data_IF_521509991849
#
_entry.id   IF_521509991849
#
_cell.length_a   1.000
_cell.length_b   1.000
_cell.length_c   1.000
_cell.angle_alpha   90.00
_cell.angle_beta   90.00
_cell.angle_gamma   90.00
#
_symmetry.space_group_name_H-M   'P 1'
#
loop_
_entity.id
_entity.type
_entity.pdbx_description
1 polymer ?
#
# COMPACT_ATOMS: atom_id res chain seq x y z
N UNK A 1 21.10 2.07 -23.58
CA UNK A 1 19.44 2.01 -24.30
C UNK A 1 18.75 1.11 -23.64
N UNK A 2 18.77 -0.12 -23.94
CA UNK A 2 17.43 -0.82 -23.32
C UNK A 2 17.46 -1.13 -21.78
N UNK A 3 18.63 -0.91 -21.06
CA UNK A 3 18.69 -0.51 -19.36
C UNK A 3 18.32 0.70 -19.06
N UNK A 4 18.33 1.71 -20.36
CA UNK A 4 17.67 2.74 -19.79
C UNK A 4 16.10 2.92 -19.89
N UNK A 5 15.48 2.04 -21.01
CA UNK A 5 14.23 1.86 -21.05
C UNK A 5 13.39 1.23 -19.60
N UNK A 6 14.12 0.43 -19.00
CA UNK A 6 13.74 0.10 -17.55
C UNK A 6 13.65 0.92 -16.95
N UNK A 7 14.53 1.99 -16.71
CA UNK A 7 14.73 2.94 -15.74
C UNK A 7 13.83 4.03 -15.88
N UNK A 8 13.78 4.24 -17.32
CA UNK A 8 12.41 5.38 -17.21
C UNK A 8 11.21 4.59 -17.26
N UNK A 9 10.61 3.76 -18.11
CA UNK A 9 9.41 3.25 -16.94
C UNK A 9 9.20 2.72 -15.87
N UNK A 10 10.05 2.38 -15.22
CA UNK A 10 10.41 2.71 -13.59
C UNK A 10 9.77 4.25 -13.44
N UNK A 11 10.66 5.25 -14.14
CA UNK A 11 10.49 6.83 -12.95
C UNK A 11 9.36 7.54 -13.74
N UNK A 12 8.56 6.78 -14.73
CA UNK A 12 7.18 7.18 -15.33
C UNK A 12 6.23 6.31 -14.54
N UNK A 13 6.70 5.12 -13.48
CA UNK A 13 5.56 4.62 -12.59
C UNK A 13 5.57 5.56 -11.51
N UNK A 14 6.66 5.87 -11.07
CA UNK A 14 6.91 6.92 -9.96
C UNK A 14 6.36 8.30 -10.03
N UNK A 15 6.27 8.72 -11.19
CA UNK A 15 6.04 10.02 -11.01
C UNK A 15 4.37 9.58 -11.59
N UNK A 16 3.40 8.81 -12.03
CA UNK A 16 2.15 8.51 -12.17
C UNK A 16 1.60 8.18 -10.54
N UNK A 17 2.12 7.34 -9.84
CA UNK A 17 2.62 7.16 -8.51
C UNK A 17 2.88 8.21 -7.47
N UNK A 18 2.87 9.21 -7.57
CA UNK A 18 3.11 10.62 -6.87
C UNK A 18 2.03 11.50 -6.87
N UNK A 19 1.26 11.62 -8.46
CA UNK A 19 0.36 12.46 -9.35
C UNK A 19 -0.82 11.95 -9.14
N UNK A 20 -1.28 10.77 -9.27
CA UNK A 20 -2.85 10.24 -9.18
C UNK A 20 -3.41 8.88 -8.65
N UNK A 21 -3.96 8.85 -7.86
CA UNK A 21 -4.75 8.03 -6.67
C UNK A 21 -4.90 6.45 -8.67
N UNK A 22 -4.46 5.24 -7.56
CA UNK A 22 -4.99 4.03 -8.62
C UNK A 22 -6.27 4.14 -9.01
N UNK A 23 -6.57 3.20 -10.14
CA UNK A 23 -7.97 3.20 -10.39
C UNK A 23 -9.12 2.49 -9.37
N UNK A 24 -8.42 1.38 -8.84
CA UNK A 24 -9.08 0.73 -8.03
C UNK A 24 -9.57 1.69 -6.61
N UNK A 25 -8.58 2.25 -6.18
CA UNK A 25 -8.65 3.27 -5.30
C UNK A 25 -9.25 4.33 -5.27
N UNK A 26 -9.81 5.27 -6.58
CA UNK A 26 -10.84 5.47 -7.51
C UNK A 26 -11.99 5.33 -7.01
N UNK A 27 -12.28 4.12 -7.76
CA UNK A 27 -13.35 3.45 -7.20
C UNK A 27 -14.65 3.18 -6.36
N UNK A 28 -13.35 2.34 -5.59
CA UNK A 28 -13.20 2.42 -4.27
C UNK A 28 -14.25 3.55 -3.63
N UNK A 29 -13.40 4.82 -3.34
CA UNK A 29 -13.81 6.10 -3.04
C UNK A 29 -14.67 6.44 -3.64
N UNK A 30 -15.11 6.13 -5.02
CA UNK A 30 -16.58 6.83 -5.14
C UNK A 30 -17.65 5.69 -5.13
N UNK A 31 -17.51 4.56 -4.61
CA UNK A 31 -18.07 3.30 -4.42
C UNK A 31 -18.86 3.74 -2.37
N UNK A 32 -17.62 4.13 -1.59
CA UNK A 32 -17.62 4.15 -0.25
C UNK A 32 -18.48 5.60 0.10
N UNK A 33 -18.36 6.94 -1.13
CA UNK A 33 -18.71 8.01 -0.52
C UNK A 33 -20.35 7.68 -1.24
N UNK A 34 -20.59 7.42 -2.44
CA UNK A 34 -22.32 7.24 -2.87
C UNK A 34 -22.86 6.88 -1.73
N UNK A 35 -21.94 5.43 -0.46
CA UNK A 35 -22.63 4.95 0.52
C UNK A 35 -22.71 5.65 1.67
N UNK A 36 -21.74 6.41 1.80
CA UNK A 36 -21.13 7.23 3.24
C UNK A 36 -22.68 8.23 3.47
N UNK A 37 -23.54 7.70 4.98
CA UNK A 37 -24.01 9.03 5.43
C UNK A 37 -23.55 10.35 5.48
N UNK A 38 -24.35 11.30 5.47
CA UNK A 38 -23.81 12.65 6.45
C UNK A 38 -23.12 12.89 7.37
N UNK A 39 -22.42 12.97 7.54
CA UNK A 39 -21.06 12.88 8.26
C UNK A 39 -19.69 13.35 8.15
N UNK A 40 -18.61 13.02 9.41
CA UNK A 40 -17.33 13.09 9.05
C UNK A 40 -16.71 12.26 7.94
N UNK A 41 -17.24 10.90 8.03
CA UNK A 41 -16.57 9.83 6.83
C UNK A 41 -16.74 10.20 5.56
N UNK A 42 -18.54 11.02 5.10
CA UNK A 42 -18.24 11.47 3.65
C UNK A 42 -17.46 12.76 3.48
N UNK A 43 -17.46 13.65 4.60
CA UNK A 43 -16.75 14.67 4.25
C UNK A 43 -15.15 14.04 3.96
N UNK A 44 -14.62 13.67 4.64
CA UNK A 44 -12.89 12.89 4.73
C UNK A 44 -12.73 12.27 3.06
N UNK A 45 -13.83 11.30 2.93
CA UNK A 45 -13.72 10.23 1.41
C UNK A 45 -13.45 11.56 0.06
N UNK A 46 -15.34 12.57 0.50
CA UNK A 46 -14.93 13.34 -0.87
C UNK A 46 -13.63 14.19 -0.60
N UNK A 47 -13.05 14.98 0.23
CA UNK A 47 -11.61 15.01 0.31
C UNK A 47 -10.86 14.32 -0.07
N UNK A 48 -10.62 13.30 -0.37
CA UNK A 48 -9.74 12.30 -0.36
C UNK A 48 -9.42 12.22 -2.34
N UNK A 49 -11.02 12.33 -2.18
CA UNK A 49 -11.52 12.39 -4.22
C UNK A 49 -11.14 13.74 -4.72
N UNK A 50 -10.99 14.09 -3.88
CA UNK A 50 -11.03 15.61 -4.68
C UNK A 50 -9.46 16.21 -4.80
N UNK A 51 -8.67 15.83 -3.63
CA UNK A 51 -7.24 15.97 -4.05
C UNK A 51 -6.88 15.49 -4.83
N UNK A 52 -7.14 13.84 -4.88
CA UNK A 52 -6.97 13.26 -5.74
C UNK A 52 -6.92 14.02 -7.59
N UNK A 53 -8.04 13.86 -7.65
CA UNK A 53 -8.07 14.56 -9.42
C UNK A 53 -7.28 15.64 -9.16
N UNK A 54 -7.73 16.86 -8.16
CA UNK A 54 -6.49 17.71 -8.84
C UNK A 54 -5.18 17.73 -8.64
N UNK A 55 -4.52 16.65 -7.61
CA UNK A 55 -3.10 16.70 -8.22
C UNK A 55 -2.70 15.95 -9.33
N UNK A 56 -3.68 15.00 -9.57
CA UNK A 56 -3.81 14.57 -11.04
C UNK A 56 -3.53 15.51 -12.76
N UNK A 57 -4.90 16.64 -12.48
CA UNK A 57 -4.88 17.46 -13.08
C UNK A 57 -3.68 18.74 -13.39
N UNK A 58 -3.03 18.77 -12.24
CA UNK A 58 -2.37 19.82 -12.28
C UNK A 58 -0.67 18.80 -12.40
N UNK A 59 -0.58 18.23 -12.22
CA UNK A 59 0.85 17.31 -11.94
C UNK A 59 1.24 17.25 -10.58
N UNK A 60 0.69 17.39 -9.66
CA UNK A 60 1.51 17.70 -8.79
C UNK A 60 1.42 17.05 -7.68
N UNK A 61 2.44 16.45 -6.93
CA UNK A 61 2.66 15.05 -5.73
C UNK A 61 1.17 15.32 -4.69
N UNK A 62 0.83 14.23 -5.14
CA UNK A 62 -0.79 13.81 -3.82
C UNK A 62 -0.45 14.22 -2.32
N UNK A 63 0.49 14.64 -1.87
CA UNK A 63 0.86 14.59 -1.20
C UNK A 63 2.19 15.34 -0.47
N UNK A 64 2.63 16.42 0.08
CA UNK A 64 3.55 17.21 0.71
C UNK A 64 4.74 15.97 1.45
N UNK A 65 4.36 15.54 2.03
CA UNK A 65 5.20 13.92 2.47
C UNK A 65 5.67 12.96 1.32
N UNK A 66 6.74 13.54 0.69
CA UNK A 66 6.80 12.41 -0.72
C UNK A 66 7.21 10.92 -0.43
N UNK A 67 7.23 10.62 0.73
CA UNK A 67 7.33 9.11 1.22
C UNK A 67 9.07 8.46 0.57
N UNK A 68 8.57 7.55 0.94
CA UNK A 68 9.91 6.05 0.55
C UNK A 68 9.62 4.67 -0.43
N UNK A 69 9.49 4.76 -1.38
CA UNK A 69 9.65 3.56 -2.06
C UNK A 69 10.02 2.39 -1.64
N UNK A 70 9.16 1.53 -1.56
CA UNK A 70 9.46 -0.16 -1.44
C UNK A 70 9.13 -0.61 -3.02
N UNK A 71 9.81 -1.26 -3.69
CA UNK A 71 9.92 -2.42 -4.89
C UNK A 71 9.56 -3.35 -4.53
N UNK A 72 9.23 -4.33 -5.44
CA UNK A 72 8.65 -5.44 -5.67
C UNK A 72 9.23 -6.30 -6.99
N UNK A 73 9.98 -7.25 -6.94
CA UNK A 73 10.28 -7.64 -8.25
C UNK A 73 10.52 -9.07 -8.38
N UNK A 74 10.06 -9.90 -9.54
CA UNK A 74 10.28 -10.86 -9.49
C UNK A 74 11.83 -11.34 -9.81
N UNK A 75 12.32 -10.44 -10.46
CA UNK A 75 14.05 -10.68 -10.83
C UNK A 75 14.97 -9.91 -10.08
N UNK A 76 15.81 -10.50 -9.51
CA UNK A 76 16.84 -9.36 -8.41
C UNK A 76 17.51 -8.75 -9.62
N UNK A 77 17.50 -9.17 -11.18
CA UNK A 77 18.36 -8.41 -12.30
C UNK A 77 17.73 -7.15 -12.22
N UNK A 78 16.72 -7.12 -12.12
CA UNK A 78 16.11 -5.23 -12.16
C UNK A 78 16.34 -4.41 -11.04
N UNK A 79 17.87 -4.87 -10.03
CA UNK A 79 17.96 -4.04 -9.09
C UNK A 79 19.09 -3.05 -9.76
N UNK A 80 19.63 -3.17 -10.33
CA UNK A 80 20.07 -1.76 -11.14
C UNK A 80 19.38 -0.30 -11.86
N UNK A 81 18.28 -1.27 -12.45
CA UNK A 81 17.00 -0.13 -13.09
C UNK A 81 16.32 0.39 -12.05
N UNK A 82 15.95 -0.34 -10.58
CA UNK A 82 14.99 0.45 -10.24
C UNK A 82 16.32 1.41 -9.26
N UNK A 83 17.11 1.11 -9.11
CA UNK A 83 18.44 2.14 -8.16
C UNK A 83 18.76 3.60 -8.95
N UNK A 84 18.41 3.46 -10.29
CA UNK A 84 18.61 4.77 -11.09
C UNK A 84 17.23 5.49 -11.25
N UNK A 85 16.25 4.80 -11.39
CA UNK A 85 14.62 5.53 -11.45
C UNK A 85 14.41 6.46 -9.83
N UNK A 86 14.92 5.33 -8.73
CA UNK A 86 14.65 5.76 -7.46
C UNK A 86 15.44 6.82 -7.36
N UNK A 87 16.77 7.00 -7.56
CA UNK A 87 17.42 7.99 -7.31
C UNK A 87 17.21 9.03 -8.18
N UNK A 88 16.70 9.17 -9.75
CA UNK A 88 16.39 10.36 -10.54
C UNK A 88 15.36 10.97 -10.07
N UNK A 89 13.56 9.85 -9.86
CA UNK A 89 12.99 9.95 -8.83
C UNK A 89 12.95 11.27 -7.54
N UNK A 90 13.88 10.93 -6.74
CA UNK A 90 14.35 11.45 -5.83
C UNK A 90 15.06 12.97 -5.78
N UNK A 91 16.38 13.01 -7.18
CA UNK A 91 16.23 14.20 -7.13
C UNK A 91 14.94 14.92 -8.09
N UNK A 92 14.52 14.68 -8.43
CA UNK A 92 13.57 15.40 -9.10
C UNK A 92 12.48 15.83 -8.12
N UNK A 93 12.25 15.24 -7.10
CA UNK A 93 11.37 15.30 -5.95
C UNK A 93 9.97 14.53 -6.06
N UNK A 94 10.11 13.75 -6.87
CA UNK A 94 8.72 12.78 -6.82
C UNK A 94 8.48 12.28 -5.38
N UNK A 95 10.09 11.52 -4.94
CA UNK A 95 10.05 10.85 -3.38
C UNK A 95 11.16 11.15 -2.47
N UNK A 96 10.74 10.94 -0.93
CA UNK A 96 11.66 12.02 0.16
C UNK A 96 12.48 10.82 0.38
N UNK A 97 12.82 9.54 0.03
CA UNK A 97 13.85 9.15 1.10
C UNK A 97 14.48 8.05 0.26
N UNK A 98 15.13 7.46 0.96
CA UNK A 98 16.10 6.01 0.34
C UNK A 98 15.17 4.57 -0.25
N UNK A 99 15.10 4.16 -1.05
CA UNK A 99 13.84 3.07 -1.66
C UNK A 99 14.54 1.74 -0.97
N UNK A 100 13.98 0.98 -1.06
CA UNK A 100 13.98 -0.34 -0.99
C UNK A 100 13.71 -1.40 -1.99
N UNK A 101 14.14 -2.33 -2.15
CA UNK A 101 14.33 -3.35 -3.29
C UNK A 101 13.37 -4.98 -2.01
N UNK A 102 12.43 -5.59 -2.58
CA UNK A 102 12.07 -6.71 -1.96
C UNK A 102 11.73 -7.66 -2.90
N UNK A 103 11.98 -9.05 -3.47
CA UNK A 103 11.17 -9.90 -3.92
C UNK A 103 10.07 -10.43 -3.74
N UNK A 104 9.25 -10.52 -5.02
CA UNK A 104 7.73 -10.86 -4.39
C UNK A 104 7.38 -11.89 -5.73
N UNK A 105 7.04 -12.97 -5.10
CA UNK A 105 6.24 -14.34 -6.33
C UNK A 105 4.65 -14.06 -6.49
N UNK A 106 4.69 -12.81 -5.69
CA UNK A 106 3.24 -11.80 -6.26
C UNK A 106 3.45 -11.12 -7.59
N UNK A 107 4.31 -10.75 -7.82
CA UNK A 107 5.03 -9.93 -9.11
C UNK A 107 5.33 -10.50 -10.07
N UNK A 108 4.39 -10.80 -11.37
CA UNK A 108 5.04 -10.93 -12.56
C UNK A 108 5.82 -10.92 -13.13
N UNK A 109 6.73 -11.87 -13.52
CA UNK A 109 8.04 -11.85 -14.17
C UNK A 109 7.88 -10.18 -15.17
N UNK A 110 8.81 -9.67 -15.06
CA UNK A 110 8.89 -8.35 -15.91
C UNK A 110 8.10 -6.99 -15.79
N UNK A 111 7.46 -7.55 -14.32
CA UNK A 111 6.69 -6.53 -13.71
C UNK A 111 7.34 -6.09 -12.73
N UNK A 112 7.63 -4.33 -12.34
CA UNK A 112 7.44 -4.01 -11.09
C UNK A 112 6.27 -3.73 -10.23
N UNK A 113 6.28 -3.88 -9.09
CA UNK A 113 5.27 -3.33 -8.17
C UNK A 113 6.01 -2.22 -7.43
N UNK A 114 5.30 -0.97 -6.56
CA UNK A 114 5.73 -0.05 -5.75
C UNK A 114 4.98 0.34 -4.93
N UNK A 115 5.18 0.70 -3.55
CA UNK A 115 4.28 1.64 -2.79
C UNK A 115 4.95 2.61 -2.17
N UNK A 116 4.80 4.35 -2.22
CA UNK A 116 5.42 5.09 -1.59
C UNK A 116 4.69 5.03 -0.63
N UNK A 117 4.79 4.82 0.65
CA UNK A 117 4.55 4.94 2.32
C UNK A 117 5.11 6.56 2.70
N UNK A 118 4.58 7.24 3.08
CA UNK A 118 4.08 8.55 3.92
C UNK A 118 5.42 8.02 5.36
N UNK A 119 5.81 8.90 5.94
CA UNK A 119 6.10 9.00 7.49
C UNK A 119 5.18 8.27 8.59
N UNK A 120 3.72 9.23 8.53
CA UNK A 120 3.09 8.45 9.33
C UNK A 120 2.74 7.32 9.21
N UNK A 121 2.11 6.42 8.06
CA UNK A 121 1.97 5.21 7.82
C UNK A 121 3.29 3.97 8.50
N UNK A 122 4.32 4.38 8.23
CA UNK A 122 5.21 3.84 8.40
C UNK A 122 5.67 4.32 10.07
N UNK A 123 5.28 5.21 10.88
CA UNK A 123 4.82 4.98 11.85
C UNK A 123 4.09 4.41 12.91
N UNK A 124 3.16 4.28 12.34
CA UNK A 124 1.66 3.22 12.80
C UNK A 124 2.12 2.32 12.32
N UNK A 125 2.23 1.37 11.52
CA UNK A 125 2.89 0.06 11.18
C UNK A 125 3.20 -0.31 12.43
N UNK A 126 2.46 -1.71 12.56
CA UNK A 126 3.26 -2.53 13.68
C UNK A 126 3.40 -4.29 12.92
N UNK A 127 4.55 -4.86 13.96
CA UNK A 127 4.85 -6.28 14.19
C UNK A 127 4.77 -6.69 15.72
N UNK A 128 3.48 -7.70 15.40
CA UNK A 128 3.58 -8.01 17.30
C UNK A 128 3.37 -9.94 17.09
N UNK A 129 4.15 -10.13 17.75
CA UNK A 129 4.05 -11.56 17.83
C UNK A 129 2.51 -12.41 18.40
N UNK A 130 1.95 -13.82 17.50
CA UNK A 130 0.94 -14.02 17.92
C UNK A 130 0.87 -15.80 18.58
N UNK A 131 0.36 -16.47 19.02
CA UNK A 131 0.45 -17.59 19.25
C UNK A 131 0.21 -18.43 17.94
N UNK A 132 0.90 -19.33 17.57
CA UNK A 132 0.59 -20.24 16.24
C UNK A 132 -0.77 -20.55 16.25
N UNK A 133 -1.52 -21.11 17.02
CA UNK A 133 -2.87 -21.49 17.29
C UNK A 133 -3.65 -20.52 17.33
N UNK A 134 -3.59 -18.81 17.65
CA UNK A 134 -4.00 -17.88 17.61
C UNK A 134 -6.05 -18.21 16.87
N UNK A 135 -6.53 -17.80 17.22
CA UNK A 135 -8.10 -17.77 16.52
C UNK A 135 -7.98 -16.51 15.49
N UNK A 136 -8.60 -16.44 14.64
CA UNK A 136 -9.06 -15.92 13.81
C UNK A 136 -9.65 -14.20 14.71
N UNK A 137 -10.32 -14.45 15.68
CA UNK A 137 -10.81 -13.30 16.28
C UNK A 137 -9.64 -13.06 17.47
N UNK A 138 -8.92 -13.39 17.88
CA UNK A 138 -7.13 -13.05 18.29
C UNK A 138 -6.20 -11.75 17.27
N UNK A 139 -6.30 -12.21 15.75
CA UNK A 139 -5.92 -11.88 14.78
C UNK A 139 -6.74 -10.72 14.49
N UNK A 140 -8.35 -10.51 14.51
CA UNK A 140 -8.95 -9.49 14.65
C UNK A 140 -8.56 -8.53 15.16
N UNK A 141 -8.74 -8.63 17.15
CA UNK A 141 -8.32 -7.94 18.06
C UNK A 141 -6.44 -7.55 18.06
N UNK A 142 -6.10 -7.92 17.76
CA UNK A 142 -4.55 -7.16 17.01
C UNK A 142 -4.85 -6.49 16.07
N UNK A 143 -5.45 -6.30 14.87
CA UNK A 143 -5.53 -5.78 14.37
C UNK A 143 -6.65 -4.37 14.35
N UNK A 144 -7.60 -4.35 15.43
CA UNK A 144 -8.49 -3.27 16.17
C UNK A 144 -7.55 -2.94 16.69
N UNK A 145 -6.84 -3.43 17.38
CA UNK A 145 -5.52 -2.06 18.01
C UNK A 145 -4.24 -1.54 17.41
N UNK A 146 -4.38 -1.87 16.07
CA UNK A 146 -2.91 -1.64 15.57
C UNK A 146 -3.74 -0.14 14.67
N UNK A 147 -5.51 -0.29 14.24
CA UNK A 147 -6.47 0.88 13.66
C UNK A 147 -6.51 1.88 14.47
N UNK A 148 -7.35 1.28 15.95
CA UNK A 148 -7.85 2.65 16.94
C UNK A 148 -6.07 3.02 17.33
N UNK A 149 -4.71 2.84 17.53
CA UNK A 149 -3.93 3.43 17.44
C UNK A 149 -3.12 4.61 16.31
N UNK A 150 -3.35 3.63 15.07
CA UNK A 150 -3.34 4.44 13.79
C UNK A 150 -4.02 5.67 13.73
N UNK A 151 -5.78 5.46 13.83
CA UNK A 151 -6.50 6.77 13.88
C UNK A 151 -5.88 7.94 14.32
N UNK A 152 -5.79 8.26 14.95
CA UNK A 152 -4.71 9.71 15.40
C UNK A 152 -3.86 10.12 14.88
N UNK A 153 -3.23 9.13 14.20
CA UNK A 153 -1.69 9.44 13.43
C UNK A 153 -2.07 10.00 11.59
N UNK A 154 -2.86 8.76 11.08
CA UNK A 154 -3.40 9.16 9.63
C UNK A 154 -4.10 9.84 8.95
N UNK A 155 -4.01 10.32 7.84
CA UNK A 155 -4.89 10.75 6.95
C UNK A 155 -6.09 9.95 6.35
N UNK A 156 -7.10 9.93 6.07
CA UNK A 156 -8.18 9.03 6.48
C UNK A 156 -8.44 9.24 4.68
N UNK A 157 -9.15 8.40 3.59
CA UNK A 157 -8.93 7.02 4.44
C UNK A 157 -8.12 6.22 4.60
N UNK A 158 -8.30 4.77 5.19
CA UNK A 158 -7.23 3.96 5.43
C UNK A 158 -7.16 2.58 4.41
N UNK A 159 -6.10 1.91 4.17
CA UNK A 159 -5.86 1.13 3.77
C UNK A 159 -5.19 -0.25 4.39
N UNK A 160 -5.25 -1.24 4.82
CA UNK A 160 -4.84 -1.85 5.50
C UNK A 160 -4.35 -3.16 5.20
N UNK A 161 -2.56 -3.37 5.29
CA UNK A 161 -2.40 -4.43 4.83
C UNK A 161 -2.53 -5.24 6.05
N UNK A 162 -2.40 -6.52 5.96
CA UNK A 162 -2.26 -7.25 7.12
C UNK A 162 -1.16 -8.88 6.42
N UNK A 163 0.12 -8.57 7.40
CA UNK A 163 0.91 -9.79 7.06
C UNK A 163 1.07 -10.90 8.03
N UNK A 164 1.39 -12.20 7.59
CA UNK A 164 1.08 -13.37 8.36
C UNK A 164 2.54 -14.18 8.07
N UNK A 165 3.63 -14.67 8.59
CA UNK A 165 4.64 -14.57 8.55
C UNK A 165 5.46 -15.42 9.85
N UNK A 166 6.27 -16.61 9.92
CA UNK A 166 7.24 -16.86 10.62
C UNK A 166 8.27 -15.98 11.37
N UNK A 167 8.44 -15.50 10.79
CA UNK A 167 9.51 -13.60 10.97
C UNK A 167 8.77 -12.81 11.14
N UNK A 168 9.27 -11.84 12.00
CA UNK A 168 9.22 -10.91 11.21
C UNK A 168 9.43 -10.01 10.58
N UNK A 169 10.05 -10.38 9.53
CA UNK A 169 10.50 -9.83 8.13
C UNK A 169 9.50 -10.30 7.13
N UNK A 170 8.92 -11.59 7.05
CA UNK A 170 8.41 -12.36 6.20
C UNK A 170 6.62 -11.51 6.74
N UNK A 171 6.95 -11.22 7.97
CA UNK A 171 4.99 -10.84 7.73
C UNK A 171 4.76 -9.72 7.84
N UNK A 172 5.64 -8.95 7.67
CA UNK A 172 6.32 -7.20 7.31
C UNK A 172 6.06 -6.78 5.62
N UNK A 173 7.18 -8.32 4.98
CA UNK A 173 6.91 -8.17 3.76
C UNK A 173 5.16 -8.44 3.20
N UNK A 174 5.25 -9.46 3.76
CA UNK A 174 3.84 -10.27 3.57
C UNK A 174 2.95 -9.02 3.59
N UNK A 175 2.36 -8.25 4.68
CA UNK A 175 1.99 -6.73 5.31
C UNK A 175 1.99 -5.76 4.24
N UNK A 176 2.70 -5.39 3.29
CA UNK A 176 3.24 -4.41 2.70
C UNK A 176 3.19 -5.27 0.81
N UNK A 177 3.22 -6.11 0.75
CA UNK A 177 2.70 -7.00 -0.77
C UNK A 177 1.01 -6.77 -0.53
N UNK A 178 -0.02 -6.96 0.79
CA UNK A 178 -1.37 -7.39 0.54
C UNK A 178 -1.23 -5.86 0.52
N UNK A 179 -0.55 -4.86 0.46
CA UNK A 179 -1.30 -3.08 0.16
C UNK A 179 -1.56 -3.40 -1.74
N UNK A 180 -0.94 -3.79 -2.51
CA UNK A 180 -0.85 -3.64 -3.85
C UNK A 180 -2.13 -4.49 -4.53
N UNK A 181 -2.74 -5.38 -3.69
CA UNK A 181 -3.99 -5.65 -3.87
C UNK A 181 -5.20 -4.71 -4.66
N UNK A 182 -6.37 -5.02 -5.11
CA UNK A 182 -7.55 -4.06 -5.44
C UNK A 182 -7.81 -3.32 -4.35
N UNK A 183 -8.49 -2.33 -3.95
CA UNK A 183 -9.16 -1.99 -3.25
C UNK A 183 -10.54 -1.87 -3.57
N UNK A 184 -11.16 -2.09 -4.59
CA UNK A 184 -12.30 -2.35 -5.12
C UNK A 184 -13.22 -3.34 -4.81
N UNK A 185 -12.32 -4.41 -4.67
CA UNK A 185 -12.53 -6.02 -4.47
C UNK A 185 -13.56 -6.31 -3.22
N UNK A 186 -14.41 -6.39 -3.04
CA UNK A 186 -15.01 -7.55 -2.08
C UNK A 186 -13.59 -8.58 -0.86
N UNK A 187 -14.05 -8.69 0.10
CA UNK A 187 -13.05 -9.46 0.91
C UNK A 187 -12.34 -11.00 0.38
N UNK A 188 -11.09 -11.45 -0.13
CA UNK A 188 -11.46 -12.42 -0.96
C UNK A 188 -11.51 -14.16 0.31
N UNK A 189 -11.67 -13.94 1.20
CA UNK A 189 -12.09 -14.84 2.81
C UNK A 189 -12.68 -14.65 3.84
N UNK A 190 -13.20 -15.50 4.53
CA UNK A 190 -13.97 -15.17 5.98
C UNK A 190 -13.05 -14.59 6.68
N UNK A 191 -11.29 -15.17 7.07
CA UNK A 191 -10.71 -14.13 7.76
C UNK A 191 -10.94 -12.55 7.56
N UNK A 192 -10.52 -12.22 5.83
CA UNK A 192 -10.43 -10.64 5.62
C UNK A 192 -11.51 -10.30 5.93
N UNK A 193 -12.89 -10.65 5.80
CA UNK A 193 -14.01 -10.22 6.03
C UNK A 193 -13.71 -9.77 7.72
N UNK A 194 -13.36 -10.28 8.52
CA UNK A 194 -13.94 -10.81 10.38
C UNK A 194 -12.44 -9.45 10.33
N UNK A 195 -11.46 -9.61 10.06
CA UNK A 195 -10.34 -8.92 10.20
C UNK A 195 -10.68 -6.75 9.71
N UNK A 196 -11.64 -7.11 8.51
CA UNK A 196 -11.73 -5.84 7.85
C UNK A 196 -13.13 -5.09 8.94
N UNK A 197 -14.51 -5.90 9.53
CA UNK A 197 -15.10 -5.42 9.79
C UNK A 197 -14.62 -5.36 11.53
N UNK A 198 -13.48 -5.77 12.49
CA UNK A 198 -12.94 -5.57 13.09
C UNK A 198 -12.20 -3.78 13.26
N UNK A 199 -11.39 -3.93 11.95
CA UNK A 199 -10.57 -2.67 11.66
C UNK A 199 -11.96 -1.37 11.70
N UNK A 200 -13.30 -1.64 11.18
CA UNK A 200 -13.54 -0.28 10.67
C UNK A 200 -14.60 0.01 12.15
N UNK A 201 -14.83 -1.22 12.85
CA UNK A 201 -15.03 -1.00 13.94
C UNK A 201 -14.32 -0.20 15.19
N UNK A 202 -12.90 -0.78 15.12
CA UNK A 202 -11.57 0.28 15.57
C UNK A 202 -11.20 1.51 15.51
N UNK A 203 -12.06 1.80 14.03
CA UNK A 203 -11.84 3.45 13.57
C UNK A 203 -12.69 4.38 13.87
N UNK A 204 -13.79 4.00 14.03
CA UNK A 204 -15.27 4.49 14.49
C UNK A 204 -15.40 5.33 13.27
N UNK A 205 -15.79 6.74 13.14
CA UNK A 205 -15.94 7.28 11.90
C UNK A 205 -14.95 7.32 10.86
N UNK A 206 -14.03 7.31 10.96
CA UNK A 206 -12.67 7.00 10.02
C UNK A 206 -13.07 6.21 9.35
N UNK A 207 -13.07 6.47 7.81
CA UNK A 207 -13.28 5.27 6.66
C UNK A 207 -12.32 4.91 6.77
N UNK A 208 -12.48 3.09 6.74
CA UNK A 208 -11.43 2.27 6.25
C UNK A 208 -11.76 1.57 4.97
N UNK A 209 -11.38 1.71 3.85
CA UNK A 209 -12.01 1.44 2.37
C UNK A 209 -11.37 -0.02 2.52
N UNK A 210 -10.01 -0.69 2.06
CA UNK A 210 -9.73 -1.98 2.14
C UNK A 210 -9.23 -2.44 3.38
N UNK A 211 -9.47 -3.54 3.63
CA UNK A 211 -8.19 -4.70 4.17
C UNK A 211 -7.76 -5.52 3.58
N UNK A 212 -6.46 -5.95 2.89
CA UNK A 212 -6.08 -7.04 2.29
C UNK A 212 -4.69 -7.94 3.44
N UNK A 213 -5.51 -9.16 3.30
CA UNK A 213 -4.67 -10.09 3.66
C UNK A 213 -3.48 -11.09 2.42
N UNK A 214 -2.19 -10.97 3.84
CA UNK A 214 -1.10 -11.75 2.53
C UNK A 214 -0.21 -12.66 3.90
N UNK A 215 0.35 -13.63 3.10
CA UNK A 215 1.49 -14.60 3.93
C UNK A 215 0.67 -15.62 4.07
N UNK A 216 1.07 -17.13 5.30
CA UNK A 216 1.06 -17.85 5.44
C UNK A 216 0.21 -18.23 6.67
N UNK A 217 -0.83 -18.18 7.13
CA UNK A 217 -1.45 -18.98 7.83
C UNK A 217 -1.08 -19.78 9.24
N UNK A 218 -0.43 -20.71 8.35
CA UNK A 218 0.38 -22.39 8.88
C UNK A 218 1.52 -21.68 9.28
N UNK A 219 2.26 -22.12 10.57
CA UNK A 219 3.09 -21.90 11.12
C UNK A 219 3.63 -20.12 11.58
N UNK A 220 2.49 -19.31 11.51
CA UNK A 220 2.65 -17.91 11.05
C UNK A 220 2.71 -17.84 12.99
N UNK A 221 4.21 -17.13 13.50
CA UNK A 221 4.27 -16.56 14.39
C UNK A 221 4.25 -15.12 14.71
N UNK A 222 4.17 -14.63 13.45
CA UNK A 222 3.82 -12.86 13.53
C UNK A 222 2.49 -12.29 12.72
N UNK A 223 2.03 -11.19 13.25
CA UNK A 223 0.91 -10.42 12.55
C UNK A 223 1.64 -9.32 12.66
N UNK A 224 2.17 -8.49 11.24
CA UNK A 224 2.17 -7.15 10.39
C UNK A 224 0.96 -6.34 9.98
N UNK A 225 0.83 -5.28 10.76
CA UNK A 225 0.26 -4.21 9.94
C UNK A 225 0.55 -3.16 9.34
N UNK A 226 0.51 -2.45 7.89
CA UNK A 226 1.07 -2.15 6.99
C UNK A 226 -0.26 -1.15 7.08
N UNK A 227 -0.17 0.27 6.66
CA UNK A 227 -0.93 1.31 6.01
C UNK A 227 -0.42 2.07 4.85
N UNK A 228 -1.51 2.35 4.16
CA UNK A 228 -1.65 3.25 3.30
C UNK A 228 -2.73 4.68 3.62
N UNK A 229 -2.42 5.57 3.70
CA UNK A 229 -3.68 6.85 4.01
C UNK A 229 -4.26 7.51 2.73
N UNK A 230 -5.23 8.42 2.52
CA UNK A 230 -5.27 9.10 1.45
C UNK A 230 -4.44 9.26 -0.19
N UNK A 231 -3.34 9.16 0.02
CA UNK A 231 -2.51 9.41 -0.85
C UNK A 231 -2.40 8.22 -1.39
N UNK A 232 -2.52 7.29 -1.03
CA UNK A 232 -2.80 5.47 -2.01
C UNK A 232 -1.36 5.41 -2.94
N UNK A 233 -0.45 5.86 -2.79
CA UNK A 233 0.91 5.72 -3.45
C UNK A 233 1.20 4.38 -3.87
N UNK A 234 0.54 3.60 -4.89
CA UNK A 234 1.01 2.38 -5.14
C UNK A 234 0.62 2.23 -6.73
N UNK A 235 1.45 1.32 -7.39
CA UNK A 235 1.76 0.86 -8.65
C UNK A 235 2.43 0.02 -9.01
N UNK A 236 1.68 -0.93 -10.64
CA UNK A 236 2.21 -2.37 -10.69
C UNK A 236 2.54 -1.75 -12.22
N UNK A 237 3.34 -1.68 -12.94
CA UNK A 237 3.77 -1.75 -14.77
C UNK A 237 4.59 -2.86 -15.06
N UNK A 238 4.00 -3.14 -16.16
CA UNK A 238 4.91 -4.21 -17.36
C UNK A 238 6.46 -3.17 -17.73
N UNK A 239 7.54 -3.96 -17.61
CA UNK A 239 8.59 -3.51 -17.89
C UNK A 239 8.90 -3.63 -19.45
N UNK A 240 9.60 -3.01 -20.37
CA UNK A 240 9.87 -3.52 -21.69
C UNK A 240 11.08 -4.62 -21.58
N UNK A 241 11.33 -5.55 -22.34
CA UNK A 241 12.06 -6.58 -22.28
C UNK A 241 13.78 -6.22 -22.09
N UNK A 242 14.40 -6.78 -21.38
CA UNK A 242 15.55 -6.39 -21.27
C UNK A 242 16.35 -6.58 -22.91
N UNK A 243 17.22 -5.60 -23.08
CA UNK A 243 17.83 -5.44 -24.50
C UNK A 243 18.55 -6.78 -24.47
N UNK A 244 18.77 -7.35 -25.54
CA UNK A 244 20.10 -7.96 -25.43
C UNK A 244 20.83 -7.33 -26.38
N UNK A 245 22.24 -7.80 -25.28
CA UNK A 245 23.68 -7.63 -26.06
C UNK A 245 23.27 -8.77 -27.08
#
# INVERSE_FOLDING_TARGET
>A
MARDLQAEAILSLLRRTACSLPADVTAALEVALAAAPAGPSRLLLGQALRNGRQAEAEGLPLCEDRGRPVFFVADEAMAAAVERAARRARAEGWTGGPSFLARASAIPRGCVGVLVQGRSPRRAARCVPIPRDADDGALARAVARAVSRARRLLCPPLFVGVGLGSTRAEARLAALQALLSPADAPPSCGLEEELLAAARAAAGDLPVLALCVAGERTGAAYLAVEFMCRSARRGLAALPPPGGS
#
